data_IF_735491703740
#
_entry.id   IF_735491703740
#
_cell.length_a   1.000
_cell.length_b   1.000
_cell.length_c   1.000
_cell.angle_alpha   90.00
_cell.angle_beta   90.00
_cell.angle_gamma   90.00
#
_symmetry.space_group_name_H-M   'P 1'
#
loop_
_entity.id
_entity.type
_entity.pdbx_description
1 polymer ?
#
# COMPACT_ATOMS: atom_id res chain seq x y z
N UNK A 1 3.33 22.36 -5.53
CA UNK A 1 3.90 21.92 -4.33
C UNK A 1 3.01 21.06 -3.78
N UNK A 2 1.70 19.66 -3.80
CA UNK A 2 1.66 19.16 -2.64
C UNK A 2 2.68 18.74 -2.03
N UNK A 3 2.86 19.17 -0.26
CA UNK A 3 2.90 18.64 0.76
C UNK A 3 3.30 17.37 0.59
N UNK A 4 4.77 16.48 0.22
CA UNK A 4 5.23 15.33 0.76
C UNK A 4 5.18 15.33 2.45
N UNK A 5 4.16 13.90 2.17
CA UNK A 5 3.96 14.06 3.53
C UNK A 5 5.01 13.64 4.72
N UNK A 6 5.77 14.26 5.43
CA UNK A 6 6.71 14.44 6.19
C UNK A 6 6.02 13.34 7.48
N UNK A 7 6.58 12.41 8.10
CA UNK A 7 5.71 11.22 8.53
C UNK A 7 6.92 11.76 10.19
N UNK A 8 6.72 12.42 10.67
CA UNK A 8 7.11 12.87 12.12
C UNK A 8 6.34 12.80 13.18
N UNK A 9 5.52 11.46 12.90
CA UNK A 9 4.88 11.34 14.47
C UNK A 9 5.50 10.66 14.99
N UNK A 10 5.45 11.23 16.55
CA UNK A 10 5.59 10.19 17.97
C UNK A 10 5.28 8.85 17.85
N UNK A 11 5.65 8.30 17.33
CA UNK A 11 4.83 6.48 17.85
C UNK A 11 4.37 6.55 19.27
N UNK A 12 3.29 6.09 19.42
CA UNK A 12 3.41 5.65 21.24
C UNK A 12 3.05 4.44 21.51
N UNK A 13 3.62 4.07 22.87
CA UNK A 13 3.35 2.70 23.14
C UNK A 13 2.40 2.02 22.79
N UNK A 14 1.19 2.44 22.67
CA UNK A 14 0.24 1.85 22.45
C UNK A 14 0.10 1.35 21.05
N UNK A 15 0.60 2.28 20.13
CA UNK A 15 0.26 1.67 18.60
C UNK A 15 1.33 0.76 18.25
N UNK A 16 2.53 0.90 18.97
CA UNK A 16 3.64 -0.27 19.06
C UNK A 16 3.10 -1.56 19.25
N UNK A 17 2.33 -1.80 20.51
CA UNK A 17 1.77 -3.04 20.74
C UNK A 17 0.63 -3.58 19.64
N UNK A 18 -0.53 -2.62 19.11
CA UNK A 18 -1.12 -2.84 18.10
C UNK A 18 -0.01 -3.65 16.77
N UNK A 19 0.50 -2.90 16.65
CA UNK A 19 1.05 -3.00 15.25
C UNK A 19 2.11 -4.19 15.61
N UNK A 20 2.79 -4.48 16.51
CA UNK A 20 3.23 -5.80 16.82
C UNK A 20 2.55 -6.93 16.62
N UNK A 21 1.21 -6.82 17.72
CA UNK A 21 0.16 -7.71 17.40
C UNK A 21 -0.22 -7.96 16.17
N UNK A 22 -0.59 -7.17 15.43
CA UNK A 22 -1.06 -7.90 13.96
C UNK A 22 0.27 -8.17 13.48
N UNK A 23 1.70 -8.23 13.18
CA UNK A 23 2.93 -8.61 12.71
C UNK A 23 2.92 -9.72 13.21
N UNK A 24 2.76 -9.99 14.38
CA UNK A 24 2.80 -11.64 14.56
C UNK A 24 1.80 -12.44 13.89
N UNK A 25 0.34 -12.42 13.89
CA UNK A 25 -0.26 -12.78 13.23
C UNK A 25 -0.48 -13.21 11.88
N UNK A 26 0.14 -11.88 11.43
CA UNK A 26 0.60 -11.82 9.84
C UNK A 26 1.60 -13.20 9.37
N UNK A 27 3.03 -13.23 10.46
CA UNK A 27 4.10 -13.82 10.61
C UNK A 27 3.62 -15.23 10.93
N UNK A 28 2.11 -15.58 11.59
CA UNK A 28 1.68 -16.65 11.95
C UNK A 28 0.64 -17.12 10.66
N UNK A 29 0.50 -16.32 9.77
CA UNK A 29 -0.81 -16.51 8.51
C UNK A 29 0.28 -17.24 7.34
N UNK A 30 1.64 -16.22 7.31
CA UNK A 30 2.54 -16.53 6.65
C UNK A 30 3.28 -18.03 6.89
N UNK A 31 3.69 -18.58 8.25
CA UNK A 31 4.00 -19.68 7.73
C UNK A 31 3.34 -20.97 7.84
N UNK A 32 2.08 -20.38 7.17
CA UNK A 32 1.14 -22.20 7.26
C UNK A 32 1.61 -22.74 5.82
N UNK A 33 1.34 -23.68 5.77
CA UNK A 33 1.22 -24.62 4.57
C UNK A 33 0.95 -24.54 3.17
N UNK A 34 -0.27 -23.97 3.35
CA UNK A 34 -0.92 -23.34 2.15
C UNK A 34 -0.06 -21.74 1.51
N UNK A 35 0.54 -20.88 2.37
CA UNK A 35 1.29 -20.14 1.86
C UNK A 35 2.31 -20.46 0.55
N UNK A 36 2.88 -21.58 0.97
CA UNK A 36 4.04 -21.89 0.30
C UNK A 36 3.41 -22.75 -1.34
N UNK A 37 2.48 -23.53 -0.90
CA UNK A 37 1.46 -24.61 -1.98
C UNK A 37 0.80 -23.38 -3.12
N UNK A 38 0.49 -21.82 -2.94
CA UNK A 38 -0.06 -21.25 -3.17
C UNK A 38 1.37 -20.77 -3.98
N UNK A 39 1.98 -20.37 -3.26
CA UNK A 39 3.35 -19.53 -3.99
C UNK A 39 4.06 -20.71 -5.28
N UNK A 40 4.20 -21.83 -4.85
CA UNK A 40 3.80 -22.87 -6.32
C UNK A 40 3.55 -22.76 -7.17
N UNK A 41 2.34 -22.49 -7.44
CA UNK A 41 0.85 -22.52 -8.23
C UNK A 41 1.36 -21.32 -8.83
N UNK A 42 1.63 -20.08 -8.25
CA UNK A 42 1.67 -18.45 -8.99
C UNK A 42 2.94 -18.90 -9.89
N UNK A 43 4.42 -19.59 -9.56
CA UNK A 43 5.34 -19.61 -9.80
C UNK A 43 5.74 -20.80 -11.51
N UNK A 44 4.82 -21.69 -10.97
CA UNK A 44 4.55 -22.63 -12.42
C UNK A 44 3.36 -21.72 -13.16
N UNK A 45 2.46 -21.22 -12.85
CA UNK A 45 1.57 -20.79 -14.00
C UNK A 45 2.80 -19.51 -14.66
N UNK A 46 3.52 -18.78 -13.84
CA UNK A 46 4.55 -17.59 -14.55
C UNK A 46 5.66 -18.32 -15.52
N UNK A 47 5.92 -19.92 -15.10
CA UNK A 47 6.62 -20.37 -16.15
C UNK A 47 6.03 -20.77 -17.21
N UNK A 48 4.70 -20.30 -17.30
CA UNK A 48 4.33 -21.19 -18.69
C UNK A 48 3.44 -22.60 -18.45
N UNK A 49 3.63 -23.14 -17.53
CA UNK A 49 3.15 -24.50 -17.63
C UNK A 49 2.08 -24.86 -17.56
N UNK A 50 1.23 -25.95 -17.42
CA UNK A 50 -0.20 -26.20 -17.91
C UNK A 50 -0.76 -26.70 -16.64
N UNK A 51 -1.03 -25.59 -15.83
CA UNK A 51 -1.59 -25.80 -14.37
C UNK A 51 -3.27 -25.09 -14.18
N UNK A 52 -3.61 -26.02 -13.45
CA UNK A 52 -4.91 -25.35 -12.57
C UNK A 52 -4.77 -23.58 -12.45
N UNK A 53 -5.59 -22.51 -12.96
CA UNK A 53 -5.20 -21.21 -12.45
C UNK A 53 -5.32 -20.92 -10.83
N UNK A 54 -4.65 -20.16 -10.52
CA UNK A 54 -4.88 -19.41 -9.23
C UNK A 54 -5.42 -18.82 -9.71
N UNK A 55 -6.36 -18.40 -8.30
CA UNK A 55 -7.50 -17.06 -8.58
C UNK A 55 -7.02 -16.48 -7.60
N UNK A 56 -6.82 -14.82 -7.96
CA UNK A 56 -6.91 -13.96 -7.32
C UNK A 56 -7.91 -12.96 -7.03
N UNK A 57 -8.21 -12.75 -5.58
CA UNK A 57 -9.32 -11.69 -4.92
C UNK A 57 -8.86 -10.16 -5.17
N UNK A 58 -8.77 -8.93 -6.04
CA UNK A 58 -8.45 -7.84 -6.21
C UNK A 58 -9.54 -6.48 -5.25
N UNK A 59 -9.43 -7.01 -4.22
CA UNK A 59 -10.23 -5.81 -3.23
C UNK A 59 -9.66 -4.72 -3.18
N UNK A 60 -10.18 -3.80 -4.22
CA UNK A 60 -9.00 -2.51 -3.92
C UNK A 60 -10.29 -0.94 -3.23
N UNK A 61 -11.94 -1.17 -4.05
CA UNK A 61 -12.46 -0.08 -3.56
C UNK A 61 -13.12 -0.13 -2.15
N UNK A 62 -13.52 -1.83 -1.67
CA UNK A 62 -14.77 -2.60 -0.73
C UNK A 62 -14.26 -2.05 0.47
N UNK A 63 -12.36 -1.35 0.98
CA UNK A 63 -12.19 -0.76 2.10
C UNK A 63 -13.04 0.41 2.54
N UNK A 64 -13.03 1.05 2.08
CA UNK A 64 -13.89 2.32 2.14
C UNK A 64 -15.88 2.00 2.74
N UNK A 65 -15.96 0.86 2.39
CA UNK A 65 -17.49 0.45 2.50
C UNK A 65 -17.62 -0.61 3.23
N UNK A 66 -16.53 -0.81 3.93
CA UNK A 66 -16.85 -1.82 5.22
C UNK A 66 -16.48 -1.03 6.50
N UNK A 67 -17.33 -1.63 7.59
CA UNK A 67 -16.97 -0.74 8.91
C UNK A 67 -15.48 -1.19 9.83
N UNK A 68 -15.60 -2.11 9.79
CA UNK A 68 -14.23 -2.53 10.54
C UNK A 68 -12.92 -2.27 9.32
N UNK A 69 -12.75 -2.75 8.51
CA UNK A 69 -11.26 -2.27 7.74
C UNK A 69 -11.20 -1.04 7.72
N UNK A 70 -11.82 0.12 8.53
CA UNK A 70 -11.19 1.68 8.07
C UNK A 70 -11.06 1.98 9.75
N UNK A 71 -11.32 1.32 10.48
CA UNK A 71 -11.60 1.46 12.00
C UNK A 71 -10.22 1.58 12.25
N UNK A 72 -8.99 2.11 12.47
CA UNK A 72 -7.43 2.16 12.65
C UNK A 72 -7.24 2.95 14.52
N UNK A 73 -6.71 1.87 15.32
CA UNK A 73 -7.06 2.45 16.34
C UNK A 73 -5.24 3.35 17.11
N UNK A 74 -4.71 3.28 15.55
CA UNK A 74 -3.34 3.89 15.63
C UNK A 74 -3.17 5.23 15.90
N UNK A 75 -2.11 6.24 16.22
CA UNK A 75 -2.43 7.21 15.89
C UNK A 75 -1.35 8.08 14.76
N UNK A 76 -1.51 8.94 13.60
CA UNK A 76 -0.12 9.55 12.92
C UNK A 76 -0.16 8.63 12.15
N UNK A 77 0.29 9.31 10.76
CA UNK A 77 0.25 8.57 9.42
C UNK A 77 0.79 7.22 9.01
N UNK A 78 2.17 7.56 9.67
CA UNK A 78 3.17 6.36 9.42
C UNK A 78 2.73 4.92 10.14
N UNK A 79 1.93 5.00 11.71
CA UNK A 79 1.73 3.76 12.15
C UNK A 79 0.22 3.20 11.76
N UNK A 80 -0.65 4.24 11.20
CA UNK A 80 -1.91 4.43 10.36
C UNK A 80 -1.61 3.29 9.15
N UNK A 81 -0.98 3.62 8.53
CA UNK A 81 -0.43 3.23 7.15
C UNK A 81 -0.02 1.33 7.65
N UNK A 82 0.76 0.98 8.17
CA UNK A 82 1.28 -0.40 8.69
C UNK A 82 -0.31 -1.11 9.44
N UNK A 83 -0.67 -0.49 10.16
CA UNK A 83 -2.06 -0.91 10.61
C UNK A 83 -2.91 -1.32 9.82
N UNK A 84 -2.94 -0.57 8.53
CA UNK A 84 -4.16 -0.65 7.87
C UNK A 84 -3.46 -1.66 6.70
N UNK A 85 -2.11 -1.60 6.24
CA UNK A 85 -2.03 -2.98 5.67
C UNK A 85 -1.67 -4.28 6.41
N UNK A 86 -1.02 -4.09 7.05
CA UNK A 86 -1.57 -5.43 7.99
C UNK A 86 -2.71 -5.99 8.12
N UNK A 87 -3.85 -5.52 8.90
CA UNK A 87 -5.21 -5.77 9.04
C UNK A 87 -5.92 -6.08 8.07
N UNK A 88 -5.33 -5.56 6.71
CA UNK A 88 -6.42 -6.18 5.12
C UNK A 88 -5.66 -7.45 4.43
N UNK A 89 -4.55 -7.64 5.42
CA UNK A 89 -3.80 -8.93 5.12
C UNK A 89 -4.34 -10.23 5.64
N UNK A 90 -4.46 -9.83 7.21
CA UNK A 90 -5.43 -10.30 8.00
C UNK A 90 -6.55 -10.82 7.29
N UNK A 91 -7.46 -9.78 6.89
CA UNK A 91 -8.97 -10.04 6.61
C UNK A 91 -8.69 -10.75 5.06
N UNK A 92 -8.07 -10.50 4.38
CA UNK A 92 -8.30 -11.14 3.10
C UNK A 92 -7.75 -12.44 3.33
N UNK A 93 -7.06 -12.68 4.08
CA UNK A 93 -6.75 -14.57 4.55
C UNK A 93 -7.68 -15.38 5.08
N UNK A 94 -8.27 -14.40 5.75
CA UNK A 94 -9.60 -15.13 6.48
C UNK A 94 -11.14 -14.95 5.81
N UNK A 95 -11.20 -14.37 4.70
CA UNK A 95 -12.61 -13.92 4.13
C UNK A 95 -12.38 -14.15 3.08
N UNK A 96 -11.25 -14.04 1.98
CA UNK A 96 -11.13 -14.44 1.05
C UNK A 96 -10.89 -15.27 0.37
N UNK A 97 -11.70 -17.12 -0.11
CA UNK A 97 -11.03 -18.58 -1.04
C UNK A 97 -10.43 -17.98 -1.60
N UNK A 98 -9.35 -17.25 -1.95
CA UNK A 98 -8.70 -17.03 -3.21
C UNK A 98 -7.18 -17.77 -2.78
N UNK A 99 -6.27 -17.88 -3.94
CA UNK A 99 -4.73 -18.32 -4.09
C UNK A 99 -4.21 -17.18 -3.61
N UNK A 100 -4.27 -16.47 -3.07
CA UNK A 100 -3.17 -14.98 -2.32
C UNK A 100 -2.04 -15.61 -1.74
N UNK A 101 -1.08 -15.03 -0.97
CA UNK A 101 0.00 -15.26 -0.21
C UNK A 101 0.25 -14.00 0.83
N UNK A 102 0.08 -14.36 1.53
CA UNK A 102 0.78 -13.60 2.87
C UNK A 102 1.87 -13.70 2.91
N UNK A 103 2.98 -12.56 2.79
CA UNK A 103 4.35 -12.86 3.17
C UNK A 103 4.34 -12.13 4.89
N UNK A 104 6.14 -12.55 5.13
CA UNK A 104 6.40 -12.40 6.32
C UNK A 104 7.39 -10.91 6.23
N UNK A 105 6.92 -10.01 5.40
CA UNK A 105 7.40 -9.18 5.07
C UNK A 105 6.68 -7.75 5.41
N UNK A 106 7.69 -6.59 5.52
CA UNK A 106 7.38 -5.22 5.24
C UNK A 106 8.46 -4.31 4.70
N UNK A 107 7.39 -3.92 3.95
CA UNK A 107 8.08 -3.42 2.78
C UNK A 107 7.92 -1.89 3.05
N UNK A 108 9.17 -1.35 3.28
CA UNK A 108 9.51 0.29 3.95
C UNK A 108 9.61 1.23 2.28
N UNK A 109 8.70 2.18 1.82
CA UNK A 109 8.66 2.53 0.37
C UNK A 109 9.76 3.34 0.64
N UNK A 110 10.60 3.92 -0.72
CA UNK A 110 11.40 5.28 -0.72
C UNK A 110 10.22 6.15 -0.75
N UNK A 111 10.81 7.11 0.23
CA UNK A 111 10.17 8.33 0.04
C UNK A 111 10.65 9.37 -1.11
N UNK A 112 9.55 9.45 -1.90
CA UNK A 112 9.45 10.01 -3.81
C UNK A 112 9.10 11.36 -3.57
N UNK A 113 9.65 12.60 -4.44
CA UNK A 113 9.17 13.76 -4.31
C UNK A 113 8.59 13.95 -5.70
N UNK A 114 7.86 13.83 -6.31
CA UNK A 114 7.80 14.41 -7.96
C UNK A 114 6.99 15.55 -8.07
N UNK A 115 7.85 16.49 -9.19
CA UNK A 115 7.22 17.66 -9.69
C UNK A 115 6.18 17.28 -10.51
N UNK A 116 5.27 18.68 -10.75
CA UNK A 116 3.76 18.19 -11.50
C UNK A 116 4.61 18.09 -13.49
N UNK A 117 3.44 17.50 -14.29
CA UNK A 117 3.65 17.24 -15.43
C UNK A 117 3.40 18.52 -16.69
N UNK A 118 3.77 19.82 -15.91
CA UNK A 118 3.48 20.99 -16.87
C UNK A 118 1.99 21.05 -17.00
N UNK A 119 1.14 20.39 -16.90
CA UNK A 119 -0.37 20.37 -17.30
C UNK A 119 -1.08 19.90 -15.87
N UNK A 120 -2.08 20.25 -15.22
CA UNK A 120 -3.13 19.66 -14.56
C UNK A 120 -4.77 19.12 -14.67
N UNK A 121 -4.72 18.46 -14.11
CA UNK A 121 -6.31 17.84 -14.57
C UNK A 121 -7.36 18.85 -14.08
N UNK A 122 -8.30 19.21 -15.52
CA UNK A 122 -9.45 20.14 -14.50
C UNK A 122 -10.72 19.07 -14.66
N UNK A 123 -11.32 18.92 -13.78
CA UNK A 123 -12.37 18.36 -13.68
C UNK A 123 -13.92 19.16 -12.79
N UNK A 124 -15.28 18.41 -13.38
CA UNK A 124 -15.98 18.73 -12.13
C UNK A 124 -16.78 18.09 -11.68
N UNK A 125 -16.94 17.80 -10.18
CA UNK A 125 -17.49 16.70 -9.86
C UNK A 125 -18.68 17.09 -8.73
N UNK A 126 -19.60 16.31 -8.65
CA UNK A 126 -20.72 16.53 -7.57
C UNK A 126 -20.33 16.55 -6.18
N UNK A 127 -21.03 16.88 -5.55
CA UNK A 127 -20.08 17.07 -3.82
C UNK A 127 -20.45 15.84 -3.34
N UNK A 128 -20.80 14.84 -3.38
CA UNK A 128 -21.30 13.36 -3.01
C UNK A 128 -19.46 13.16 -3.56
N UNK A 129 -19.03 12.37 -2.08
CA UNK A 129 -17.29 11.73 -1.99
C UNK A 129 -17.37 10.64 -3.60
N UNK A 130 -18.08 9.78 -3.12
CA UNK A 130 -18.03 8.60 -4.57
C UNK A 130 -18.63 9.15 -5.77
N UNK A 131 -19.21 10.59 -5.90
CA UNK A 131 -19.66 10.45 -7.38
C UNK A 131 -18.81 10.34 -8.53
N UNK A 132 -19.53 10.56 -9.91
CA UNK A 132 -18.58 10.08 -11.25
C UNK A 132 -18.26 11.73 -11.36
N UNK A 133 -16.77 11.75 -12.09
CA UNK A 133 -16.22 13.46 -12.43
C UNK A 133 -16.01 13.13 -13.79
N UNK A 134 -16.15 14.51 -13.86
CA UNK A 134 -15.99 15.06 -15.37
C UNK A 134 -14.84 15.91 -15.44
N UNK A 135 -13.93 15.24 -16.63
CA UNK A 135 -12.64 15.66 -17.14
C UNK A 135 -12.60 16.58 -18.04
N UNK A 136 -12.73 17.55 -17.90
CA UNK A 136 -12.51 18.74 -19.09
C UNK A 136 -11.07 18.22 -20.08
N UNK A 137 -11.07 18.89 -21.34
CA UNK A 137 -10.16 18.32 -22.05
C UNK A 137 -8.83 19.70 -21.73
N UNK A 138 -7.84 19.52 -21.51
CA UNK A 138 -6.98 20.54 -21.24
C UNK A 138 -5.96 20.25 -22.17
N UNK A 139 -5.95 19.49 -23.18
CA UNK A 139 -4.98 19.56 -24.84
C UNK A 139 -6.17 19.88 -25.52
N UNK A 140 -6.33 20.95 -26.50
CA UNK A 140 -6.88 21.01 -27.27
C UNK A 140 -6.16 20.68 -28.51
N UNK A 141 -4.87 21.59 -28.60
CA UNK A 141 -4.51 21.00 -30.21
C UNK A 141 -3.03 20.74 -30.20
N UNK A 142 -2.51 20.50 -31.43
CA UNK A 142 -0.94 19.55 -30.96
C UNK A 142 0.28 20.56 -29.92
N UNK A 143 0.04 22.10 -30.10
CA UNK A 143 0.27 22.92 -29.49
C UNK A 143 0.61 22.95 -28.11
N UNK A 144 -0.44 22.23 -27.75
CA UNK A 144 -0.32 22.19 -26.20
C UNK A 144 0.96 20.92 -25.55
N UNK A 145 1.03 20.31 -26.75
CA UNK A 145 2.05 19.52 -26.22
C UNK A 145 3.38 20.02 -25.58
N UNK A 146 3.31 21.30 -25.97
CA UNK A 146 4.43 21.94 -25.74
C UNK A 146 4.64 22.34 -24.02
N UNK A 147 3.42 22.16 -23.55
CA UNK A 147 2.72 22.72 -22.26
C UNK A 147 3.15 21.55 -21.31
N UNK A 148 3.28 20.07 -21.70
CA UNK A 148 3.78 19.14 -21.30
C UNK A 148 5.32 18.78 -20.46
N UNK A 149 5.86 18.86 -19.66
CA UNK A 149 7.24 18.60 -18.80
C UNK A 149 6.83 17.42 -18.16
N UNK A 150 8.28 17.04 -18.18
CA UNK A 150 9.21 16.03 -17.43
C UNK A 150 9.04 15.97 -16.47
N UNK A 151 8.26 15.25 -15.10
CA UNK A 151 8.70 15.99 -13.70
C UNK A 151 9.97 15.62 -13.22
N UNK A 152 10.28 16.58 -12.52
CA UNK A 152 11.51 15.91 -11.69
C UNK A 152 10.79 14.94 -10.48
N UNK A 153 11.94 13.67 -10.34
CA UNK A 153 11.76 12.82 -9.45
C UNK A 153 12.82 13.13 -8.77
N UNK A 154 12.20 13.43 -7.30
CA UNK A 154 14.04 13.59 -5.99
C UNK A 154 13.27 12.41 -4.83
N UNK A 155 14.50 11.50 -5.05
CA UNK A 155 14.22 10.59 -3.72
C UNK A 155 15.05 10.79 -2.53
N UNK A 156 14.01 10.86 -1.61
CA UNK A 156 14.48 11.44 -0.15
C UNK A 156 14.84 10.64 0.93
N UNK A 157 16.07 9.84 0.76
CA UNK A 157 16.66 8.69 0.86
C UNK A 157 17.03 9.09 2.43
N UNK A 158 16.98 10.08 3.04
CA UNK A 158 17.10 10.50 4.60
C UNK A 158 16.26 10.39 5.05
N UNK A 159 15.01 10.42 4.80
CA UNK A 159 13.58 10.07 5.46
C UNK A 159 13.30 8.57 4.83
N UNK A 160 13.44 7.89 3.52
CA UNK A 160 13.49 6.65 3.64
C UNK A 160 14.26 6.03 4.82
N UNK A 161 15.40 6.45 5.17
CA UNK A 161 16.23 5.81 6.34
C UNK A 161 15.55 5.68 7.60
N UNK A 162 14.85 7.04 7.91
CA UNK A 162 14.54 7.37 8.75
C UNK A 162 13.07 6.23 9.32
N UNK A 163 12.42 6.14 8.36
CA UNK A 163 11.63 5.09 8.08
C UNK A 163 11.67 4.05 8.33
N UNK A 164 13.07 3.44 7.65
CA UNK A 164 13.47 2.02 7.49
C UNK A 164 13.74 1.77 8.91
N UNK A 165 14.66 2.40 9.66
CA UNK A 165 14.73 2.42 11.38
C UNK A 165 13.69 2.24 11.96
N UNK A 166 12.56 2.89 12.20
CA UNK A 166 11.41 3.38 13.05
C UNK A 166 10.95 2.09 12.26
N UNK A 167 10.65 1.16 11.25
CA UNK A 167 10.17 -0.02 10.98
C UNK A 167 10.98 -1.07 11.69
N UNK A 168 12.15 -1.19 11.34
CA UNK A 168 12.66 -2.11 12.09
C UNK A 168 12.67 -2.44 13.50
N UNK A 169 12.90 -1.01 14.02
CA UNK A 169 12.72 -1.34 15.69
C UNK A 169 11.47 -1.57 15.98
N UNK A 170 10.53 -1.54 15.29
CA UNK A 170 9.08 -2.21 15.31
C UNK A 170 8.37 -3.47 15.09
N UNK A 171 8.90 -3.85 14.01
CA UNK A 171 9.03 -4.66 13.51
C UNK A 171 10.35 -6.21 13.38
N UNK A 172 11.28 -5.83 12.94
CA UNK A 172 12.12 -6.33 12.81
C UNK A 172 12.85 -7.73 13.63
N UNK A 173 12.04 -7.82 14.52
CA UNK A 173 12.12 -9.49 15.56
C UNK A 173 10.98 -9.99 15.45
N UNK A 174 9.88 -9.65 14.47
CA UNK A 174 8.62 -10.61 13.47
C UNK A 174 8.47 -11.10 12.57
N UNK A 175 8.99 -9.77 11.44
CA UNK A 175 8.38 -10.04 10.37
C UNK A 175 10.07 -9.58 9.67
N UNK A 176 10.34 -9.62 8.54
CA UNK A 176 11.25 -9.28 7.42
C UNK A 176 10.55 -8.08 6.73
N UNK A 177 11.95 -7.05 7.65
CA UNK A 177 12.08 -5.32 6.58
C UNK A 177 12.60 -4.99 5.48
N UNK A 178 11.97 -4.95 4.77
CA UNK A 178 12.29 -4.59 3.59
C UNK A 178 12.32 -3.45 3.16
N UNK A 179 13.61 -2.86 1.92
CA UNK A 179 14.00 -1.43 1.93
C UNK A 179 13.93 -1.29 0.58
#
# INVERSE_FOLDING_TARGET
MKEGVYFCDKISARDVNILRELAREVRDIANEPIQKINAEKWLRLNRLERVPPPVLVLARNIWNEMPEGNKLETEGEFAQSYERDLRRRVYKYRHFPDDGIVTATVPVPLVIKYGDWGISPHTTAPDQKTGAKHYHTVLKDERDLEKIRTPDIVVDYEETDRNFEKASEIFGDILVVER
#
